data_IF_224136616377
#
_entry.id   IF_224136616377
#
_cell.length_a   1.000
_cell.length_b   1.000
_cell.length_c   1.000
_cell.angle_alpha   90.00
_cell.angle_beta   90.00
_cell.angle_gamma   90.00
#
_symmetry.space_group_name_H-M   'P 1'
#
loop_
_entity.id
_entity.type
_entity.pdbx_description
1 polymer ?
#
# COMPACT_ATOMS: atom_id res chain seq x y z
N UNK A 1 -11.07 -21.45 25.53
CA UNK A 1 -11.53 -22.16 25.23
C UNK A 1 -11.64 -21.85 23.27
N UNK A 2 -11.43 -22.41 22.54
CA UNK A 2 -12.07 -22.62 21.20
C UNK A 2 -13.14 -21.58 21.05
N UNK A 3 -13.65 -21.19 20.78
CA UNK A 3 -15.11 -20.63 20.28
C UNK A 3 -15.86 -21.17 18.92
N UNK A 4 -14.77 -20.94 17.95
CA UNK A 4 -15.24 -21.75 16.64
C UNK A 4 -15.73 -23.09 16.46
N UNK A 5 -16.75 -23.87 16.89
CA UNK A 5 -16.63 -25.29 16.73
C UNK A 5 -16.61 -25.98 15.30
N UNK A 6 -17.65 -25.62 14.64
CA UNK A 6 -17.11 -26.28 13.21
C UNK A 6 -16.17 -26.23 11.97
N UNK A 7 -14.95 -25.00 12.33
CA UNK A 7 -13.32 -25.07 11.66
C UNK A 7 -13.14 -24.10 12.56
N UNK A 8 -12.02 -24.98 13.94
CA UNK A 8 -11.63 -24.15 14.41
C UNK A 8 -9.74 -23.68 13.70
N UNK A 9 -10.01 -22.37 13.73
CA UNK A 9 -8.31 -22.31 13.49
C UNK A 9 -7.76 -21.76 14.64
N UNK A 10 -6.73 -22.95 14.83
CA UNK A 10 -5.52 -23.40 15.34
C UNK A 10 -4.30 -22.93 15.44
N UNK A 11 -3.60 -21.24 15.15
CA UNK A 11 -2.49 -20.52 14.80
C UNK A 11 -2.38 -20.24 13.57
N UNK A 12 -3.57 -20.35 12.65
CA UNK A 12 -3.71 -19.47 11.72
C UNK A 12 -2.60 -19.01 11.37
N UNK A 13 -1.85 -18.97 9.68
CA UNK A 13 -0.93 -18.00 9.79
C UNK A 13 -1.68 -16.66 8.82
N UNK A 14 -1.94 -15.70 9.05
CA UNK A 14 -2.12 -14.14 9.07
C UNK A 14 -1.20 -13.77 8.59
N UNK A 15 -1.20 -13.37 7.14
CA UNK A 15 0.28 -12.48 6.95
C UNK A 15 -0.08 -11.68 7.10
N UNK A 16 -0.90 -10.38 7.49
CA UNK A 16 -0.91 -9.10 8.05
C UNK A 16 0.07 -8.83 9.38
N UNK A 17 0.48 -7.87 8.75
CA UNK A 17 1.78 -7.41 9.72
C UNK A 17 0.96 -6.57 10.62
N UNK A 18 1.23 -6.22 11.89
CA UNK A 18 0.72 -5.16 12.83
C UNK A 18 1.49 -4.85 13.64
N UNK A 19 1.60 -3.54 14.16
CA UNK A 19 2.32 -2.93 15.22
C UNK A 19 1.17 -2.91 16.50
N UNK A 20 1.54 -3.43 17.55
CA UNK A 20 1.41 -3.57 19.50
C UNK A 20 1.23 -2.21 19.92
N UNK A 21 0.75 -1.44 20.94
CA UNK A 21 1.02 -0.10 21.72
C UNK A 21 2.00 -0.50 22.37
N UNK A 22 2.59 0.69 22.92
CA UNK A 22 3.50 0.51 23.78
C UNK A 22 2.54 0.89 25.28
N UNK A 23 1.42 1.53 25.46
CA UNK A 23 0.59 1.76 25.84
C UNK A 23 -0.89 1.26 26.45
N UNK A 24 -1.19 1.27 27.31
CA UNK A 24 -2.61 0.92 27.85
C UNK A 24 -3.68 1.48 27.22
N UNK A 25 -5.26 0.98 26.70
CA UNK A 25 -5.89 1.70 26.89
C UNK A 25 -6.86 2.52 27.93
N UNK A 26 -7.29 3.36 28.00
CA UNK A 26 -7.91 3.95 29.56
C UNK A 26 -9.48 2.68 29.21
N UNK A 27 -9.51 2.20 28.75
CA UNK A 27 -10.96 1.28 28.88
C UNK A 27 -10.51 -0.15 30.06
N UNK A 28 -11.32 -0.55 30.88
CA UNK A 28 -11.19 -1.09 31.96
C UNK A 28 -10.78 -2.85 31.31
N UNK A 29 -10.77 -3.22 29.57
CA UNK A 29 -9.98 -4.23 28.99
C UNK A 29 -8.71 -4.60 29.16
N UNK A 30 -7.95 -5.51 29.72
CA UNK A 30 -6.69 -5.95 29.72
C UNK A 30 -5.84 -6.52 28.38
N UNK A 31 -7.00 -6.73 27.44
CA UNK A 31 -6.49 -7.22 26.27
C UNK A 31 -4.96 -6.38 25.40
N UNK A 32 -3.90 -6.85 24.44
CA UNK A 32 -3.03 -6.20 23.75
C UNK A 32 -3.82 -5.36 22.86
N UNK A 33 -3.19 -3.96 22.49
CA UNK A 33 -3.85 -3.02 22.28
C UNK A 33 -2.88 -3.08 20.42
N UNK A 34 -3.23 -3.38 19.46
CA UNK A 34 -3.24 -3.19 18.21
C UNK A 34 -2.95 -1.39 17.74
N UNK A 35 -1.74 -1.02 17.43
CA UNK A 35 -1.91 0.44 17.44
C UNK A 35 -1.57 0.51 16.15
N UNK A 36 -1.59 -0.07 15.06
CA UNK A 36 -1.43 -0.24 13.65
C UNK A 36 -1.73 -1.11 13.01
N UNK A 37 -2.79 -1.20 11.59
CA UNK A 37 -2.76 -2.63 11.08
C UNK A 37 -1.43 -2.08 9.92
N UNK A 38 -0.25 -2.46 9.79
CA UNK A 38 0.36 -2.03 8.32
C UNK A 38 0.13 -2.75 7.22
N UNK A 39 -0.57 -3.79 7.31
CA UNK A 39 -1.17 -4.11 5.68
C UNK A 39 -0.21 -5.60 5.24
N UNK A 40 -0.77 -6.24 4.34
CA UNK A 40 -0.41 -7.73 4.30
C UNK A 40 1.07 -7.96 3.69
N UNK A 41 1.79 -9.30 3.87
CA UNK A 41 3.12 -9.59 3.60
C UNK A 41 3.18 -9.84 2.26
N UNK A 42 2.40 -10.55 1.81
CA UNK A 42 2.24 -10.34 -0.07
C UNK A 42 1.85 -9.21 -0.80
N UNK A 43 1.84 -7.81 -0.33
CA UNK A 43 1.58 -6.53 -0.89
C UNK A 43 3.25 -5.68 -1.05
N UNK A 44 3.79 -6.21 -0.58
CA UNK A 44 4.86 -5.69 -0.83
C UNK A 44 5.45 -4.99 -2.22
N UNK A 45 5.58 -4.24 -2.72
CA UNK A 45 6.38 -3.10 -3.80
C UNK A 45 7.72 -3.50 -3.86
N UNK A 46 8.03 -4.52 -4.82
CA UNK A 46 9.79 -4.27 -5.55
C UNK A 46 9.93 -3.38 -6.17
N UNK A 47 10.93 -2.10 -5.60
CA UNK A 47 11.38 -1.13 -6.84
C UNK A 47 12.62 -1.42 -6.82
N UNK A 48 13.17 -0.01 -8.16
CA UNK A 48 14.47 -0.59 -8.63
C UNK A 48 15.07 0.90 -8.65
N UNK A 49 16.05 1.16 -8.13
CA UNK A 49 16.72 2.62 -8.28
C UNK A 49 17.97 2.17 -8.61
N UNK A 50 18.05 2.87 -10.01
CA UNK A 50 19.62 2.80 -10.70
C UNK A 50 20.48 2.84 -10.03
N UNK A 51 20.78 3.77 -9.19
CA UNK A 51 22.20 3.46 -8.17
C UNK A 51 21.80 3.36 -7.01
N UNK A 52 21.36 2.53 -6.35
CA UNK A 52 20.79 1.86 -4.93
C UNK A 52 20.16 0.85 -4.71
N UNK A 53 20.01 0.39 -6.18
CA UNK A 53 19.84 -1.38 -6.00
C UNK A 53 18.12 -1.25 -5.89
N UNK A 54 17.61 -2.54 -4.91
CA UNK A 54 16.12 -3.04 -4.69
C UNK A 54 16.35 -2.31 -3.79
N UNK A 55 14.95 -1.80 -3.80
CA UNK A 55 13.98 -2.04 -2.01
C UNK A 55 12.24 -2.18 -2.31
N UNK A 56 12.17 -2.96 -1.50
CA UNK A 56 10.87 -3.30 -0.94
C UNK A 56 9.99 -1.99 0.10
N UNK A 57 8.97 -1.47 -0.89
CA UNK A 57 7.94 -0.63 -0.09
C UNK A 57 6.76 -1.19 0.21
N UNK A 58 5.91 -1.12 1.45
CA UNK A 58 5.05 -1.69 1.90
C UNK A 58 4.00 -0.42 1.65
N UNK A 59 2.69 -1.33 1.11
CA UNK A 59 1.62 -0.60 0.82
C UNK A 59 1.25 0.44 1.52
N UNK A 60 1.05 0.53 2.32
CA UNK A 60 0.95 1.51 3.68
C UNK A 60 1.62 2.76 3.46
N UNK A 61 2.90 3.06 2.79
CA UNK A 61 3.66 4.06 2.39
C UNK A 61 2.59 5.00 1.54
N UNK A 62 1.48 4.52 0.80
CA UNK A 62 0.91 4.90 -0.25
C UNK A 62 -0.44 5.51 0.42
N UNK A 63 -0.43 4.76 1.30
CA UNK A 63 -1.69 5.18 2.00
C UNK A 63 -1.46 6.29 3.03
N UNK A 64 -0.88 6.82 3.47
CA UNK A 64 -0.42 7.82 4.53
C UNK A 64 -0.61 8.97 3.62
N UNK A 65 -0.42 8.98 2.32
CA UNK A 65 -0.40 9.89 1.97
C UNK A 65 -1.65 10.34 0.79
N UNK A 66 -2.21 8.76 0.23
CA UNK A 66 -3.25 8.59 -1.12
C UNK A 66 -4.89 8.60 0.06
N UNK A 67 -4.57 8.61 0.76
CA UNK A 67 -5.98 7.90 1.56
C UNK A 67 -6.39 9.22 1.88
N UNK A 68 -5.47 10.54 2.22
CA UNK A 68 -5.81 11.77 2.58
C UNK A 68 -6.56 12.96 1.41
N UNK A 69 -6.47 12.48 -0.17
CA UNK A 69 -7.13 13.09 -0.71
C UNK A 69 -8.19 13.27 -0.96
N UNK A 70 -8.79 13.76 -1.11
CA UNK A 70 -10.31 14.03 -1.23
C UNK A 70 -10.52 13.78 -3.03
N UNK A 71 -10.78 12.12 -3.14
CA UNK A 71 -10.84 11.54 -4.39
C UNK A 71 -12.14 10.08 -4.43
N UNK A 72 -12.90 9.98 -5.14
CA UNK A 72 -13.53 8.44 -5.48
C UNK A 72 -12.58 7.30 -4.98
N UNK A 73 -11.69 6.86 -5.38
CA UNK A 73 -10.22 6.24 -4.61
C UNK A 73 -8.96 6.22 -5.59
N UNK A 74 -8.30 5.41 -5.36
CA UNK A 74 -6.37 5.84 -5.88
C UNK A 74 -6.21 4.08 -6.35
N UNK A 75 -5.27 4.22 -7.21
CA UNK A 75 -4.49 3.24 -7.41
C UNK A 75 -2.94 3.97 -7.85
N UNK A 76 -2.13 2.85 -7.55
CA UNK A 76 -0.02 2.39 -7.51
C UNK A 76 -0.11 1.25 -8.76
N UNK A 77 0.43 1.81 -9.69
CA UNK A 77 0.81 0.69 -10.69
C UNK A 77 2.38 0.98 -10.87
N UNK A 78 2.84 -0.32 -10.85
CA UNK A 78 4.32 -0.01 -11.11
C UNK A 78 4.57 -0.50 -12.87
N UNK A 79 5.91 0.57 -13.35
CA UNK A 79 6.13 0.77 -14.89
C UNK A 79 6.99 0.88 -14.36
N UNK A 80 8.00 -0.32 -15.14
CA UNK A 80 9.19 -0.48 -15.07
C UNK A 80 10.13 0.13 -13.58
N UNK A 81 10.98 1.27 -14.11
CA UNK A 81 11.17 2.31 -12.74
C UNK A 81 11.21 3.68 -12.29
N UNK A 82 9.44 3.29 -12.26
CA UNK A 82 8.73 4.14 -11.85
C UNK A 82 7.47 4.45 -11.47
N UNK A 83 6.90 5.07 -10.56
CA UNK A 83 5.27 3.93 -10.48
C UNK A 83 4.46 5.27 -11.29
N UNK A 84 2.96 4.83 -11.58
CA UNK A 84 1.73 5.21 -12.32
C UNK A 84 0.87 5.70 -10.67
N UNK A 85 0.55 6.58 -10.60
CA UNK A 85 -0.62 6.65 -9.44
C UNK A 85 -1.57 7.35 -10.38
N UNK A 86 -2.78 6.73 -10.31
CA UNK A 86 -4.25 6.53 -10.73
C UNK A 86 -5.19 7.26 -9.62
N UNK A 87 -5.75 8.56 -9.71
CA UNK A 87 -6.37 9.15 -8.82
C UNK A 87 -8.15 9.20 -9.42
N UNK A 88 -8.91 8.82 -8.76
CA UNK A 88 -9.82 8.91 -9.37
C UNK A 88 -10.96 9.72 -9.24
N UNK A 89 -11.36 10.32 -9.94
CA UNK A 89 -12.34 11.61 -9.65
C UNK A 89 -12.04 12.67 -8.47
N UNK A 90 -11.06 12.92 -9.02
CA UNK A 90 -9.83 13.98 -7.57
C UNK A 90 -11.51 15.19 -7.58
N UNK A 91 -11.23 16.06 -6.47
CA UNK A 91 -12.10 17.12 -5.57
C UNK A 91 -11.49 18.40 -6.92
N UNK A 92 -12.06 18.82 -6.63
CA UNK A 92 -11.69 20.54 -7.13
C UNK A 92 -10.36 21.28 -6.62
N UNK A 93 -9.56 21.12 -5.89
CA UNK A 93 -8.55 21.27 -5.26
C UNK A 93 -7.62 20.26 -5.46
N UNK A 94 -7.44 19.36 -6.51
CA UNK A 94 -6.47 18.39 -6.56
C UNK A 94 -5.20 19.02 -7.01
N UNK A 95 -4.40 18.94 -6.78
CA UNK A 95 -2.82 19.11 -7.33
C UNK A 95 -2.27 17.62 -7.63
N UNK A 96 -1.99 17.64 -8.95
CA UNK A 96 -1.10 16.24 -9.35
C UNK A 96 0.39 16.44 -9.06
N UNK A 97 0.81 17.79 -8.62
CA UNK A 97 2.07 17.99 -8.47
C UNK A 97 2.70 17.61 -7.11
N UNK A 98 1.96 18.17 -6.78
CA UNK A 98 1.92 18.74 -5.37
C UNK A 98 1.67 17.03 -4.36
N UNK A 99 0.68 15.74 -5.26
CA UNK A 99 0.69 14.76 -5.16
C UNK A 99 1.53 14.08 -4.92
N UNK A 100 2.79 14.06 -5.97
CA UNK A 100 4.29 13.65 -7.06
C UNK A 100 4.75 13.90 -5.87
N UNK A 101 4.97 14.84 -5.61
CA UNK A 101 5.82 15.70 -4.16
C UNK A 101 5.97 14.94 -3.31
N UNK A 102 4.34 14.34 -2.53
CA UNK A 102 4.01 14.24 -1.28
C UNK A 102 4.59 12.48 -1.69
N UNK A 103 4.11 11.89 -2.23
CA UNK A 103 4.15 10.24 -2.78
C UNK A 103 6.02 9.92 -2.75
N UNK A 104 6.86 11.06 -3.28
CA UNK A 104 8.30 11.26 -3.60
C UNK A 104 8.76 11.08 -1.78
N UNK A 105 8.09 12.30 -1.46
CA UNK A 105 8.17 12.21 -0.12
C UNK A 105 8.33 11.07 1.48
N UNK A 106 7.26 10.23 0.77
CA UNK A 106 6.98 9.38 1.52
C UNK A 106 7.88 7.86 1.03
N UNK A 107 8.13 7.67 -0.01
CA UNK A 107 8.99 7.09 -0.45
C UNK A 107 10.43 7.14 -0.10
N UNK A 108 11.08 8.16 0.12
CA UNK A 108 12.26 8.42 0.44
C UNK A 108 12.40 8.57 1.89
N UNK A 109 11.57 9.05 3.04
CA UNK A 109 11.50 8.44 4.09
C UNK A 109 11.71 6.97 4.41
N UNK A 110 11.10 5.74 3.65
CA UNK A 110 11.10 4.31 3.38
C UNK A 110 12.37 4.27 2.54
N UNK A 111 13.07 4.86 2.43
CA UNK A 111 14.59 4.25 1.45
C UNK A 111 14.16 3.98 0.35
N UNK A 112 13.35 4.16 -0.22
CA UNK A 112 13.09 4.12 -1.67
C UNK A 112 13.06 5.68 -2.18
N UNK A 113 14.23 5.37 -3.25
CA UNK A 113 13.98 6.58 -4.09
C UNK A 113 13.95 6.10 -5.89
N UNK A 114 13.08 6.46 -6.08
CA UNK A 114 12.71 6.57 -7.72
C UNK A 114 12.79 7.47 -8.78
N UNK A 115 12.88 6.77 -9.75
CA UNK A 115 13.46 7.97 -10.60
C UNK A 115 11.72 8.83 -11.55
N UNK A 116 10.60 8.17 -11.35
CA UNK A 116 9.86 8.40 -12.19
C UNK A 116 8.45 8.17 -11.40
N UNK A 117 7.52 9.65 -10.80
CA UNK A 117 6.57 9.45 -10.62
C UNK A 117 5.21 9.90 -11.24
N UNK A 118 4.51 9.34 -11.87
CA UNK A 118 3.53 10.09 -12.72
C UNK A 118 2.02 9.81 -11.97
N UNK A 119 1.40 11.11 -11.62
CA UNK A 119 -0.06 11.31 -11.38
C UNK A 119 -1.10 11.68 -11.99
N UNK A 120 -1.98 10.62 -12.28
CA UNK A 120 -2.81 10.81 -13.85
C UNK A 120 -4.71 11.01 -12.93
N UNK A 121 -5.01 11.89 -13.23
CA UNK A 121 -6.40 11.77 -12.81
C UNK A 121 -7.70 10.91 -14.09
N UNK A 122 -8.02 10.14 -12.95
CA UNK A 122 -8.86 9.07 -14.17
C UNK A 122 -9.91 9.36 -13.83
N UNK A 123 -11.51 9.12 -14.73
CA UNK A 123 -12.86 8.95 -14.89
C UNK A 123 -13.15 7.66 -13.93
N UNK A 124 -12.36 6.40 -13.93
CA UNK A 124 -12.36 5.31 -13.38
C UNK A 124 -10.98 4.30 -12.95
N UNK A 125 -11.35 3.36 -12.26
CA UNK A 125 -10.14 2.68 -12.16
C UNK A 125 -10.73 1.39 -12.80
N UNK A 126 -10.29 0.65 -13.55
CA UNK A 126 -10.75 -0.21 -13.72
C UNK A 126 -10.78 -1.69 -12.82
N UNK A 127 -11.28 -2.87 -12.66
CA UNK A 127 -11.39 -4.05 -11.94
C UNK A 127 -10.67 -5.11 -12.59
N UNK A 128 -9.59 -5.65 -11.68
CA UNK A 128 -9.19 -6.73 -12.07
C UNK A 128 -9.80 -8.11 -12.62
N UNK A 129 -8.79 -8.74 -13.04
CA UNK A 129 -10.03 -9.86 -13.89
C UNK A 129 -10.61 -10.57 -12.85
N UNK A 130 -10.75 -10.81 -11.29
CA UNK A 130 -11.63 -11.05 -10.32
C UNK A 130 -12.38 -9.95 -9.83
N UNK A 131 -12.75 -9.12 -10.27
CA UNK A 131 -13.53 -8.26 -10.00
C UNK A 131 -12.91 -7.26 -8.75
N UNK A 132 -11.92 -7.82 -8.23
CA UNK A 132 -11.48 -7.10 -7.31
C UNK A 132 -10.50 -5.66 -8.20
N UNK A 133 -10.33 -4.76 -7.54
CA UNK A 133 -9.45 -3.45 -7.74
C UNK A 133 -8.15 -3.02 -6.34
N UNK A 134 -7.11 -4.27 -6.86
CA UNK A 134 -6.27 -3.93 -5.87
C UNK A 134 -5.80 -2.55 -5.76
N UNK A 135 -5.26 -2.20 -4.96
CA UNK A 135 -5.16 -0.71 -4.66
C UNK A 135 -3.18 -0.45 -5.31
N UNK A 136 -2.43 -1.62 -5.20
CA UNK A 136 -1.16 -1.49 -5.57
C UNK A 136 -1.23 -2.69 -6.46
N UNK A 137 -0.33 -2.67 -7.70
CA UNK A 137 -0.27 -3.20 -9.15
C UNK A 137 0.67 -3.52 -9.06
N UNK A 138 1.58 -4.68 -8.95
CA UNK A 138 3.06 -4.73 -9.12
C UNK A 138 3.26 -5.44 -10.38
N UNK A 139 4.20 -4.88 -11.17
CA UNK A 139 4.74 -5.94 -12.54
C UNK A 139 5.15 -6.67 -12.05
N UNK A 140 4.94 -8.04 -12.13
CA UNK A 140 6.00 -9.48 -12.02
C UNK A 140 6.66 -9.40 -13.55
N UNK A 141 7.66 -9.20 -13.58
CA UNK A 141 8.64 -9.64 -14.58
C UNK A 141 9.15 -10.94 -14.45
N UNK A 142 8.04 -11.55 -15.53
CA UNK A 142 9.27 -13.56 -15.70
C UNK A 142 10.10 -13.43 -15.77
N UNK A 143 11.02 -14.31 -14.92
CA UNK A 143 12.27 -14.70 -15.36
C UNK A 143 12.46 -14.92 -16.57
N UNK A 144 13.02 -14.37 -17.10
CA UNK A 144 13.62 -14.78 -19.05
C UNK A 144 14.19 -16.38 -18.43
N UNK A 145 13.33 -17.45 -19.10
CA UNK A 145 13.70 -18.23 -19.42
C UNK A 145 14.66 -18.66 -20.46
N UNK A 146 16.24 -18.64 -19.34
CA UNK A 146 17.63 -19.09 -20.13
C UNK A 146 17.84 -20.31 -21.12
#
# INVERSE_FOLDING_TARGET
MLFSRTIPLIRYELTDRIRLATHACACPLRFALVDSIEGRTDDVLVLRSPDKGTFSVHPVVFHQVLDLLDAGGWQVRQHDDALDVLVMKPGPAFDPIATERAVHQALAKAGAELLGIHVTPVDSIPAGAGGKRPLIVAQHRSPAKS
#
